data_IF_540775180728
#
_entry.id   IF_540775180728
#
_cell.length_a   1.000
_cell.length_b   1.000
_cell.length_c   1.000
_cell.angle_alpha   90.00
_cell.angle_beta   90.00
_cell.angle_gamma   90.00
#
_symmetry.space_group_name_H-M   'P 1'
#
loop_
_entity.id
_entity.type
_entity.pdbx_description
1 polymer ?
#
# COMPACT_ATOMS: atom_id res chain seq x y z
N UNK A 1 15.82 -54.22 -18.77
CA UNK A 1 15.70 -52.85 -19.02
C UNK A 1 14.61 -52.99 -19.36
N UNK A 2 13.68 -52.79 -17.87
CA UNK A 2 12.28 -52.17 -17.22
C UNK A 2 12.19 -50.73 -17.29
N UNK A 3 11.13 -49.68 -17.83
CA UNK A 3 10.83 -48.82 -17.72
C UNK A 3 9.85 -48.57 -16.62
N UNK A 4 9.55 -48.08 -15.81
CA UNK A 4 8.51 -47.61 -14.94
C UNK A 4 8.31 -46.40 -15.10
N UNK A 5 7.22 -46.54 -15.69
CA UNK A 5 6.30 -45.28 -16.13
C UNK A 5 5.57 -44.86 -15.04
N UNK A 6 5.83 -43.88 -14.21
CA UNK A 6 5.54 -42.81 -12.76
C UNK A 6 4.39 -42.00 -13.51
N UNK A 7 3.33 -42.34 -12.92
CA UNK A 7 1.70 -41.67 -12.79
C UNK A 7 2.01 -39.98 -12.62
N UNK A 8 1.15 -39.21 -13.26
CA UNK A 8 1.06 -38.12 -12.59
C UNK A 8 -0.15 -38.22 -12.26
N UNK A 9 -0.28 -37.96 -10.43
CA UNK A 9 -1.00 -37.92 -9.63
C UNK A 9 -2.05 -36.02 -10.27
N UNK A 10 -2.95 -36.31 -10.83
CA UNK A 10 -3.89 -35.11 -11.13
C UNK A 10 -4.21 -33.99 -10.01
N UNK A 11 -3.63 -33.19 -10.41
CA UNK A 11 -4.41 -32.07 -9.19
C UNK A 11 -5.60 -31.99 -9.82
N UNK A 12 -6.38 -31.82 -8.39
CA UNK A 12 -8.03 -31.78 -8.58
C UNK A 12 -8.41 -30.18 -9.02
N UNK A 13 -9.39 -30.34 -10.64
CA UNK A 13 -9.86 -29.42 -10.87
C UNK A 13 -10.87 -28.74 -10.13
N UNK A 14 -11.10 -28.91 -8.67
CA UNK A 14 -12.01 -28.59 -7.67
C UNK A 14 -11.15 -27.34 -7.11
N UNK A 15 -9.92 -27.63 -6.67
CA UNK A 15 -9.45 -26.06 -6.52
C UNK A 15 -9.27 -25.33 -7.40
N UNK A 16 -8.68 -25.32 -8.12
CA UNK A 16 -9.18 -24.32 -9.32
C UNK A 16 -10.44 -23.52 -9.64
N UNK A 17 -11.48 -23.99 -9.55
CA UNK A 17 -12.88 -23.22 -9.73
C UNK A 17 -13.39 -22.69 -8.23
N UNK A 18 -12.70 -23.01 -7.16
CA UNK A 18 -13.01 -22.20 -5.80
C UNK A 18 -11.86 -21.07 -5.80
N UNK A 19 -11.07 -21.03 -6.10
CA UNK A 19 -9.98 -19.83 -6.77
C UNK A 19 -10.85 -18.61 -7.03
N UNK A 20 -11.58 -18.96 -8.60
CA UNK A 20 -12.05 -18.35 -9.67
C UNK A 20 -13.26 -17.96 -8.73
N UNK A 21 -14.09 -18.29 -8.23
CA UNK A 21 -15.65 -18.32 -7.54
C UNK A 21 -15.68 -16.75 -6.18
N UNK A 22 -14.00 -16.54 -5.65
CA UNK A 22 -14.01 -15.41 -4.72
C UNK A 22 -13.98 -13.96 -5.50
N UNK A 23 -13.29 -13.86 -6.82
CA UNK A 23 -12.82 -12.86 -7.41
C UNK A 23 -13.89 -12.31 -8.73
N UNK A 24 -15.09 -12.18 -8.12
CA UNK A 24 -15.80 -11.67 -9.11
C UNK A 24 -16.64 -10.53 -8.04
N UNK A 25 -16.35 -9.46 -7.46
CA UNK A 25 -16.80 -8.32 -7.49
C UNK A 25 -17.80 -7.51 -8.49
N UNK A 26 -18.55 -7.86 -8.79
CA UNK A 26 -19.13 -7.37 -10.06
C UNK A 26 -19.49 -6.01 -9.71
N UNK A 27 -18.31 -4.44 -10.54
CA UNK A 27 -18.74 -3.25 -10.43
C UNK A 27 -20.14 -3.51 -10.32
N UNK A 28 -20.83 -2.30 -9.39
CA UNK A 28 -22.04 -2.05 -9.28
C UNK A 28 -22.62 -1.14 -10.80
N UNK A 29 -22.99 -1.37 -11.49
CA UNK A 29 -23.71 -0.69 -12.48
C UNK A 29 -23.46 0.56 -12.51
N UNK A 30 -22.91 1.68 -12.65
CA UNK A 30 -22.75 3.28 -12.94
C UNK A 30 -24.20 3.39 -13.03
N UNK A 31 -24.64 4.58 -11.89
CA UNK A 31 -25.63 5.20 -11.95
C UNK A 31 -25.53 6.13 -12.20
N UNK A 32 -26.43 6.15 -13.95
CA UNK A 32 -26.57 6.82 -14.61
C UNK A 32 -27.09 8.32 -14.34
N UNK A 33 -26.41 9.31 -14.27
CA UNK A 33 -26.55 10.89 -13.90
C UNK A 33 -25.90 11.22 -12.74
N UNK A 34 -24.41 10.72 -11.95
CA UNK A 34 -23.99 10.95 -10.86
C UNK A 34 -23.10 12.31 -11.52
N UNK A 35 -23.14 13.51 -11.10
CA UNK A 35 -22.74 14.69 -11.48
C UNK A 35 -21.28 14.59 -10.47
N UNK A 36 -21.51 13.99 -9.17
CA UNK A 36 -20.43 14.19 -8.26
C UNK A 36 -19.98 12.81 -7.72
N UNK A 37 -19.27 12.43 -7.11
CA UNK A 37 -18.57 10.86 -6.10
C UNK A 37 -17.85 11.16 -5.20
N UNK A 38 -17.78 10.30 -3.98
CA UNK A 38 -16.41 10.42 -3.01
C UNK A 38 -16.11 9.12 -2.77
N UNK A 39 -14.87 9.22 -2.62
CA UNK A 39 -14.22 7.83 -2.17
C UNK A 39 -12.94 8.23 -1.30
N UNK A 40 -13.20 6.97 -0.80
CA UNK A 40 -12.13 7.22 0.66
C UNK A 40 -10.78 5.91 0.69
N UNK A 41 -9.34 6.35 0.47
CA UNK A 41 -8.46 5.52 0.16
C UNK A 41 -8.00 5.36 1.47
N UNK A 42 -7.75 3.94 2.06
CA UNK A 42 -6.51 4.14 3.16
C UNK A 42 -5.31 4.27 3.02
N UNK A 43 -4.84 4.31 4.42
CA UNK A 43 -3.17 4.47 4.53
C UNK A 43 -2.85 2.72 3.57
N UNK A 44 -1.15 2.83 3.84
CA UNK A 44 -1.17 1.55 3.54
C UNK A 44 0.79 1.33 3.82
N UNK A 45 1.01 0.26 4.17
CA UNK A 45 2.62 0.13 4.70
C UNK A 45 2.97 -0.93 2.98
N UNK A 46 3.90 -0.15 2.55
CA UNK A 46 4.93 -0.26 1.24
C UNK A 46 6.38 -1.04 1.74
N UNK A 47 6.64 -1.87 1.04
CA UNK A 47 7.66 -2.97 1.02
C UNK A 47 7.53 -4.04 1.87
N UNK A 48 6.78 -4.21 3.00
CA UNK A 48 7.10 -5.07 3.65
C UNK A 48 7.84 -5.49 4.32
N UNK A 49 8.93 -5.06 4.50
CA UNK A 49 10.55 -5.67 4.87
C UNK A 49 11.23 -5.77 3.78
N UNK A 50 10.62 -7.24 3.09
CA UNK A 50 11.54 -8.00 2.28
C UNK A 50 11.00 -7.51 0.88
N UNK A 51 9.88 -7.16 1.17
CA UNK A 51 9.14 -6.82 -0.64
C UNK A 51 9.19 -5.52 -1.34
N UNK A 52 10.62 -4.90 -1.65
CA UNK A 52 10.86 -3.74 -1.64
C UNK A 52 10.07 -3.47 -3.07
N UNK A 53 9.41 -2.46 -3.58
CA UNK A 53 9.31 -2.09 -4.46
C UNK A 53 7.37 -2.62 -5.00
N UNK A 54 7.65 -3.94 -4.04
CA UNK A 54 6.73 -4.79 -4.37
C UNK A 54 5.63 -5.47 -3.86
N UNK A 55 6.00 -5.44 -2.44
CA UNK A 55 4.66 -5.94 -1.79
C UNK A 55 4.21 -4.92 -0.92
N UNK A 56 2.77 -5.07 -0.79
CA UNK A 56 2.15 -3.66 0.44
C UNK A 56 0.84 -4.18 0.73
N UNK A 57 0.11 -3.82 1.81
CA UNK A 57 -1.33 -3.48 2.67
C UNK A 57 -1.78 -2.38 2.65
N UNK A 58 -3.11 -2.33 3.12
CA UNK A 58 -3.98 -1.00 3.15
C UNK A 58 -3.63 -1.30 5.04
N UNK A 59 -3.78 -0.18 5.79
CA UNK A 59 -4.23 -0.12 7.08
C UNK A 59 -5.46 1.15 7.15
N UNK A 60 -6.46 -0.11 8.13
CA UNK A 60 -7.76 0.69 8.50
C UNK A 60 -7.76 1.92 9.49
N UNK A 61 -8.46 2.53 9.18
CA UNK A 61 -8.68 3.60 10.26
C UNK A 61 -8.38 4.98 10.07
N UNK A 62 -6.95 5.13 9.51
CA UNK A 62 -7.06 6.76 8.94
C UNK A 62 -6.53 5.85 7.15
N UNK A 63 -7.00 7.76 6.62
CA UNK A 63 -6.98 7.68 4.95
C UNK A 63 -6.81 8.95 4.24
N UNK A 64 -7.03 8.91 3.31
CA UNK A 64 -7.58 9.86 2.61
C UNK A 64 -8.85 9.97 1.88
N UNK A 65 -9.96 11.03 1.47
CA UNK A 65 -11.09 11.32 1.03
C UNK A 65 -10.86 12.07 0.20
N UNK A 66 -11.65 11.60 -1.36
CA UNK A 66 -11.43 12.82 -2.41
C UNK A 66 -13.10 12.74 -3.06
N UNK A 67 -13.12 13.82 -3.40
CA UNK A 67 -14.48 14.28 -4.06
C UNK A 67 -14.40 14.68 -5.58
N UNK A 68 -14.85 13.90 -6.36
CA UNK A 68 -14.63 14.21 -7.71
C UNK A 68 -16.19 15.03 -8.49
N UNK A 69 -16.04 15.93 -9.26
CA UNK A 69 -16.83 16.66 -9.62
C UNK A 69 -16.76 16.52 -11.74
N UNK A 70 -17.94 16.27 -12.55
CA UNK A 70 -17.70 16.40 -13.59
C UNK A 70 -17.92 17.90 -14.22
N UNK A 71 -17.25 18.39 -15.27
CA UNK A 71 -17.07 19.72 -15.27
C UNK A 71 -17.16 19.38 -16.83
N UNK A 72 -18.19 20.75 -17.52
CA UNK A 72 -17.72 20.40 -19.13
C UNK A 72 -16.48 20.80 -19.94
N UNK A 73 -15.71 21.67 -18.91
CA UNK A 73 -14.91 21.94 -19.79
C UNK A 73 -13.51 20.55 -19.64
N UNK A 74 -13.10 20.26 -20.30
CA UNK A 74 -12.34 19.22 -20.69
C UNK A 74 -11.06 18.82 -19.95
N UNK A 75 -10.72 19.18 -19.37
CA UNK A 75 -9.73 19.69 -17.95
C UNK A 75 -9.74 18.78 -17.01
N UNK A 76 -8.06 18.40 -16.11
CA UNK A 76 -8.60 18.17 -14.51
C UNK A 76 -8.23 19.43 -13.75
N UNK A 77 -8.62 19.78 -12.56
CA UNK A 77 -8.27 21.12 -12.00
C UNK A 77 -8.66 20.40 -10.56
N UNK A 78 -7.92 20.75 -9.35
CA UNK A 78 -7.89 20.66 -8.15
C UNK A 78 -8.27 21.79 -7.68
N UNK A 79 -9.33 22.05 -7.26
CA UNK A 79 -10.31 23.14 -6.45
C UNK A 79 -9.67 23.02 -4.92
N UNK A 80 -9.45 22.40 -4.22
CA UNK A 80 -8.77 22.45 -2.71
C UNK A 80 -8.19 21.27 -2.56
N UNK A 81 -6.92 21.27 -1.54
CA UNK A 81 -6.33 20.27 -0.64
C UNK A 81 -6.95 21.13 0.88
N UNK A 82 -7.25 19.92 1.88
CA UNK A 82 -7.38 20.41 2.66
C UNK A 82 -6.58 19.13 3.74
N UNK A 83 -6.49 19.28 5.47
CA UNK A 83 -5.78 18.33 6.20
C UNK A 83 -4.63 18.63 6.17
N UNK A 84 -3.76 19.40 5.70
CA UNK A 84 -1.94 19.53 5.33
C UNK A 84 -1.69 20.58 6.42
N UNK A 85 -0.50 20.67 6.97
CA UNK A 85 -0.07 22.11 7.57
C UNK A 85 0.70 22.55 6.38
N UNK A 86 1.31 22.39 5.31
CA UNK A 86 2.16 22.66 4.43
C UNK A 86 1.19 22.86 2.89
N UNK A 87 1.12 23.90 2.29
CA UNK A 87 0.58 23.97 0.70
C UNK A 87 1.02 22.94 -0.15
N UNK A 88 0.09 22.33 -0.56
CA UNK A 88 0.44 21.24 -1.68
C UNK A 88 -0.19 22.22 -2.97
N UNK A 89 0.74 21.36 -4.00
CA UNK A 89 0.65 21.97 -5.33
C UNK A 89 -1.09 21.92 -5.87
N UNK A 90 -1.56 23.26 -6.22
CA UNK A 90 -3.12 22.69 -6.88
C UNK A 90 -2.89 22.55 -8.10
N UNK A 91 -1.47 22.68 -9.18
CA UNK A 91 -1.58 21.96 -10.37
C UNK A 91 -1.65 20.67 -10.55
N UNK A 92 -2.57 20.13 -11.30
CA UNK A 92 -2.92 18.93 -11.71
C UNK A 92 -1.65 18.04 -11.88
N UNK A 93 -0.65 18.71 -12.90
CA UNK A 93 0.28 18.02 -13.59
C UNK A 93 1.36 17.59 -12.54
N UNK A 94 1.15 18.23 -11.36
CA UNK A 94 2.22 18.05 -10.39
C UNK A 94 1.54 17.18 -9.19
N UNK A 95 0.22 17.04 -9.13
CA UNK A 95 -0.54 16.09 -8.26
C UNK A 95 -0.94 14.91 -8.55
N UNK A 96 -0.11 13.81 -8.07
CA UNK A 96 -1.11 12.35 -8.13
C UNK A 96 -1.95 11.86 -8.49
N UNK A 97 -2.92 12.90 -7.85
CA UNK A 97 -4.68 12.28 -7.75
C UNK A 97 -4.75 12.77 -9.89
N UNK A 98 -4.27 14.23 -9.21
CA UNK A 98 -4.40 15.37 -10.99
C UNK A 98 -4.00 14.79 -12.04
N UNK A 99 -2.66 13.62 -11.66
CA UNK A 99 -2.39 13.56 -13.15
C UNK A 99 -2.54 12.00 -13.40
N UNK A 100 -2.86 11.32 -12.67
CA UNK A 100 -4.04 9.85 -12.73
C UNK A 100 -4.89 10.49 -13.50
N UNK A 101 -5.80 11.12 -13.40
CA UNK A 101 -7.36 11.87 -13.80
C UNK A 101 -7.42 12.14 -15.58
N UNK A 102 -5.61 13.18 -15.16
CA UNK A 102 -5.14 13.57 -16.96
C UNK A 102 -5.07 12.23 -17.84
N UNK A 103 -4.20 11.14 -17.37
CA UNK A 103 -3.99 9.83 -18.13
C UNK A 103 -5.55 9.61 -18.48
N UNK A 104 -6.15 9.13 -17.40
CA UNK A 104 -7.64 8.62 -17.30
C UNK A 104 -8.51 9.10 -18.46
N UNK A 105 -8.30 10.27 -18.51
CA UNK A 105 -9.08 10.65 -19.44
C UNK A 105 -8.64 10.74 -20.74
N UNK A 106 -7.37 11.13 -21.09
CA UNK A 106 -6.50 11.02 -21.96
C UNK A 106 -7.07 9.96 -22.83
N UNK A 107 -6.74 8.65 -22.21
CA UNK A 107 -6.88 7.49 -22.64
C UNK A 107 -8.51 6.73 -23.32
N UNK A 108 -9.50 7.57 -22.42
CA UNK A 108 -10.71 7.46 -22.77
C UNK A 108 -11.14 8.28 -23.31
N UNK A 109 -10.59 9.42 -23.60
CA UNK A 109 -10.90 10.40 -24.99
C UNK A 109 -12.19 11.11 -24.68
N UNK A 110 -12.24 11.48 -22.84
CA UNK A 110 -13.42 12.21 -22.54
C UNK A 110 -13.78 13.29 -22.60
N UNK A 111 -15.04 13.43 -23.17
CA UNK A 111 -15.19 15.09 -23.94
C UNK A 111 -15.70 15.83 -22.65
N UNK A 112 -15.38 15.67 -21.75
CA UNK A 112 -15.91 16.36 -20.60
C UNK A 112 -14.26 16.25 -19.16
N UNK A 113 -14.48 16.82 -18.31
CA UNK A 113 -13.18 16.89 -16.88
C UNK A 113 -13.64 16.88 -16.33
N UNK A 114 -12.51 16.84 -15.28
CA UNK A 114 -13.22 16.66 -13.14
C UNK A 114 -12.38 17.99 -12.81
N UNK A 115 -13.08 18.07 -12.10
CA UNK A 115 -12.83 19.01 -10.71
C UNK A 115 -12.68 18.41 -9.51
N UNK A 116 -11.58 18.23 -8.93
CA UNK A 116 -11.11 17.55 -7.07
C UNK A 116 -10.72 17.95 -6.26
N UNK A 117 -11.51 18.19 -5.27
CA UNK A 117 -10.97 18.24 -3.22
C UNK A 117 -10.46 17.01 -3.06
N UNK A 118 -9.69 17.12 -2.45
CA UNK A 118 -8.84 16.24 -1.56
C UNK A 118 -8.90 16.50 -0.20
N UNK A 119 -9.30 15.92 0.46
CA UNK A 119 -8.79 15.99 2.15
C UNK A 119 -8.42 14.89 2.81
N UNK A 120 -6.71 15.53 3.25
CA UNK A 120 -6.05 14.58 3.34
C UNK A 120 -5.86 13.66 4.80
N UNK A 121 -6.12 13.03 5.54
CA UNK A 121 -6.14 12.20 6.65
C UNK A 121 -4.90 11.79 6.79
N UNK A 122 -3.53 11.40 5.84
CA UNK A 122 -2.54 10.72 6.39
C UNK A 122 -1.56 11.89 6.12
N UNK A 123 -0.83 11.82 6.91
CA UNK A 123 0.49 12.87 7.35
C UNK A 123 1.32 12.85 6.11
N UNK A 124 1.64 14.11 5.94
CA UNK A 124 2.67 14.12 4.63
C UNK A 124 4.33 13.77 4.83
N UNK A 125 4.68 13.14 3.84
CA UNK A 125 5.76 12.49 4.38
C UNK A 125 6.35 11.40 5.70
N UNK A 126 5.03 10.95 5.92
CA UNK A 126 4.93 9.50 7.01
C UNK A 126 5.23 8.18 6.65
N UNK A 127 5.77 7.89 4.73
CA UNK A 127 5.74 6.55 4.76
C UNK A 127 4.54 5.98 5.03
N UNK A 128 3.53 6.00 4.62
CA UNK A 128 1.98 5.90 4.64
C UNK A 128 1.16 6.14 3.59
N UNK A 129 2.12 5.98 2.46
CA UNK A 129 1.11 5.70 1.21
C UNK A 129 0.21 7.04 1.16
N UNK A 130 0.74 8.39 1.64
CA UNK A 130 -0.81 9.13 1.54
C UNK A 130 -0.66 9.84 0.24
N UNK A 131 0.54 9.99 -1.31
CA UNK A 131 0.01 10.48 -2.23
C UNK A 131 -0.52 9.01 -3.44
N UNK A 132 -0.56 7.79 -2.79
CA UNK A 132 -1.37 6.96 -3.50
C UNK A 132 -2.45 6.55 -2.87
N UNK A 133 -2.75 7.01 -1.80
CA UNK A 133 -4.38 6.84 -1.38
C UNK A 133 -4.97 8.17 -1.78
N UNK A 134 -4.38 9.33 -2.02
CA UNK A 134 -5.20 10.47 -2.87
C UNK A 134 -5.75 10.09 -4.28
N UNK A 135 -4.95 9.67 -4.67
CA UNK A 135 -4.52 9.36 -6.19
C UNK A 135 -5.34 8.23 -6.49
N UNK A 136 -5.87 6.72 -5.60
CA UNK A 136 -6.76 5.77 -5.38
C UNK A 136 -7.86 6.54 -5.19
N UNK A 137 -8.13 6.85 -4.21
CA UNK A 137 -9.75 7.56 -4.24
C UNK A 137 -10.02 8.36 -5.01
N UNK A 138 -9.49 9.34 -5.78
CA UNK A 138 -9.79 10.52 -7.19
C UNK A 138 -10.00 9.21 -8.53
N UNK A 139 -9.23 8.17 -8.52
CA UNK A 139 -9.72 7.16 -9.76
C UNK A 139 -11.52 6.43 -9.05
N UNK A 140 -10.83 6.19 -7.95
CA UNK A 140 -12.37 5.24 -7.40
C UNK A 140 -13.58 5.99 -7.60
N UNK A 141 -13.52 7.36 -7.50
CA UNK A 141 -14.61 8.63 -7.52
C UNK A 141 -14.95 8.93 -8.65
N UNK A 142 -13.58 8.98 -9.81
CA UNK A 142 -14.01 9.30 -11.15
C UNK A 142 -14.50 8.30 -11.99
N UNK A 143 -14.11 7.19 -11.71
CA UNK A 143 -14.86 5.44 -12.23
C UNK A 143 -15.95 5.61 -12.03
N UNK A 144 -16.50 5.98 -10.81
CA UNK A 144 -18.50 6.16 -10.54
C UNK A 144 -18.92 6.85 -12.02
N UNK A 145 -18.25 7.72 -12.06
CA UNK A 145 -18.48 8.95 -13.29
C UNK A 145 -18.55 8.35 -14.29
N UNK A 146 -18.19 7.69 -14.54
CA UNK A 146 -17.75 6.72 -16.24
C UNK A 146 -18.98 5.96 -16.49
N UNK A 147 -19.42 6.66 -17.77
CA UNK A 147 -20.80 5.92 -18.42
C UNK A 147 -20.48 4.20 -18.15
N UNK A 148 -19.35 3.99 -18.85
CA UNK A 148 -18.60 2.40 -17.93
C UNK A 148 -17.50 2.45 -17.34
N UNK A 149 -18.05 1.84 -15.63
CA UNK A 149 -16.58 1.66 -15.27
C UNK A 149 -15.71 0.70 -15.79
N UNK A 150 -14.58 1.19 -15.26
CA UNK A 150 -13.53 0.49 -15.26
C UNK A 150 -13.08 -0.64 -14.21
N UNK A 151 -12.33 -2.02 -14.58
CA UNK A 151 -11.81 -2.77 -13.45
C UNK A 151 -11.09 -2.27 -12.94
N UNK A 152 -10.60 -2.48 -11.79
CA UNK A 152 -9.43 -2.12 -10.75
C UNK A 152 -7.83 -2.40 -11.48
N UNK A 153 -7.48 -3.41 -12.48
CA UNK A 153 -6.99 -3.89 -13.04
C UNK A 153 -6.61 -2.66 -14.19
N UNK A 154 -7.43 -1.80 -14.87
CA UNK A 154 -7.43 -0.97 -15.85
C UNK A 154 -7.24 0.23 -14.81
N UNK A 155 -7.71 0.26 -13.78
CA UNK A 155 -7.50 1.68 -13.13
C UNK A 155 -6.44 2.24 -12.29
N UNK A 156 -5.41 0.65 -11.91
CA UNK A 156 -3.90 0.58 -11.82
C UNK A 156 -3.49 1.05 -12.43
N UNK A 157 -3.62 1.15 -14.08
CA UNK A 157 -2.45 1.99 -15.02
C UNK A 157 -2.50 3.10 -14.81
N UNK A 158 -3.56 3.95 -14.54
CA UNK A 158 -3.15 5.20 -14.09
C UNK A 158 -2.78 5.56 -13.49
N UNK A 159 -3.14 4.79 -12.39
CA UNK A 159 -2.59 5.58 -10.32
C UNK A 159 -0.85 5.14 -11.03
N UNK A 160 -0.83 4.44 -11.57
CA UNK A 160 0.67 4.24 -12.19
C UNK A 160 1.59 5.19 -12.95
N UNK A 161 0.69 6.06 -13.81
CA UNK A 161 1.27 7.52 -14.49
C UNK A 161 1.00 8.40 -13.34
N UNK A 162 -0.06 8.22 -12.27
CA UNK A 162 -0.10 9.33 -11.26
C UNK A 162 1.57 9.40 -10.37
N UNK A 163 2.06 7.91 -9.86
CA UNK A 163 2.80 7.56 -8.97
C UNK A 163 3.86 8.02 -9.09
N UNK A 164 4.29 8.14 -10.89
CA UNK A 164 5.43 8.57 -11.48
C UNK A 164 5.76 10.29 -11.36
N UNK A 165 4.68 10.82 -11.01
CA UNK A 165 4.87 12.57 -11.28
C UNK A 165 5.41 12.43 -9.47
N UNK A 166 4.92 12.58 -8.22
CA UNK A 166 5.78 12.36 -7.11
C UNK A 166 7.20 11.51 -7.27
N UNK A 167 7.41 10.41 -7.28
CA UNK A 167 8.36 9.66 -7.45
C UNK A 167 9.31 9.29 -8.28
N UNK A 168 9.07 9.88 -9.00
CA UNK A 168 10.08 9.95 -10.80
C UNK A 168 9.94 8.37 -11.17
N UNK A 169 9.22 7.41 -10.77
CA UNK A 169 9.13 6.11 -11.32
C UNK A 169 7.71 5.52 -10.74
N UNK A 170 7.49 4.17 -12.08
CA UNK A 170 6.33 3.75 -11.32
C UNK A 170 6.13 2.16 -10.39
N UNK A 171 6.05 3.00 -9.14
CA UNK A 171 5.95 1.81 -8.28
C UNK A 171 4.33 1.38 -7.60
N UNK A 172 4.22 0.04 -7.52
CA UNK A 172 2.67 -0.32 -7.46
C UNK A 172 2.63 -0.41 -5.60
N UNK A 173 3.03 -0.68 -4.75
CA UNK A 173 3.37 -1.11 -4.06
C UNK A 173 2.77 -0.25 -2.55
N UNK A 174 2.08 0.75 -2.65
CA UNK A 174 1.29 1.52 -2.19
C UNK A 174 -0.59 1.72 -3.24
N UNK A 175 -0.04 1.31 -4.10
CA UNK A 175 -1.28 1.88 -5.25
C UNK A 175 -1.76 0.50 -5.32
N UNK A 176 -1.85 -0.83 -5.42
CA UNK A 176 -2.29 -2.43 -5.26
C UNK A 176 -2.84 -2.46 -4.67
N UNK A 177 -2.37 -2.28 -3.40
CA UNK A 177 -2.97 -2.56 -2.17
C UNK A 177 -4.51 -1.61 -2.26
N UNK A 178 -4.51 -0.82 -2.21
CA UNK A 178 -5.55 0.07 -2.31
C UNK A 178 -6.81 -0.42 -3.06
N UNK A 179 -6.44 -0.50 -4.14
CA UNK A 179 -7.28 -1.36 -5.34
C UNK A 179 -7.79 -2.60 -4.86
N UNK A 180 -7.14 -3.53 -4.27
CA UNK A 180 -7.06 -4.97 -4.22
C UNK A 180 -7.64 -5.20 -2.55
N UNK A 181 -7.17 -4.98 -1.91
CA UNK A 181 -7.28 -5.19 0.11
C UNK A 181 -5.95 -5.90 -0.19
N UNK A 182 -6.15 -6.31 1.27
CA UNK A 182 -5.16 -7.17 1.75
C UNK A 182 -3.49 -6.91 1.34
N UNK A 183 -2.84 -8.62 1.75
CA UNK A 183 -1.59 -7.97 1.05
C UNK A 183 -1.68 -8.19 -0.43
N UNK A 184 -0.69 -7.66 -1.06
CA UNK A 184 -0.60 -7.62 -2.69
C UNK A 184 0.84 -7.74 -3.36
N UNK A 185 1.12 -8.44 -3.41
CA UNK A 185 2.31 -8.45 -4.80
C UNK A 185 1.90 -7.67 -6.13
N UNK A 186 2.54 -6.88 -6.06
CA UNK A 186 2.42 -5.40 -7.40
C UNK A 186 3.63 -5.35 -7.81
N UNK A 187 3.19 -5.86 -9.63
CA UNK A 187 3.97 -5.75 -10.99
C UNK A 187 3.71 -4.25 -11.54
N UNK A 188 4.49 -4.10 -12.16
CA UNK A 188 3.41 -2.67 -13.18
C UNK A 188 2.56 -3.14 -14.07
N UNK A 189 2.31 -4.55 -14.18
CA UNK A 189 1.46 -5.37 -15.07
C UNK A 189 -0.02 -6.25 -13.92
N UNK A 190 0.87 -6.46 -13.07
CA UNK A 190 -0.41 -7.34 -12.33
C UNK A 190 -0.25 -7.05 -10.50
N UNK A 191 -1.42 -7.19 -10.27
CA UNK A 191 -1.80 -6.85 -8.44
C UNK A 191 -2.15 -8.30 -8.41
N UNK A 192 -1.19 -9.13 -7.61
CA UNK A 192 -0.97 -10.40 -7.25
C UNK A 192 -1.69 -10.40 -5.52
N UNK A 193 -2.94 -10.85 -5.17
CA UNK A 193 -3.22 -10.54 -3.14
C UNK A 193 -2.80 -12.16 -2.94
N UNK A 194 -1.85 -11.48 -1.91
CA UNK A 194 -1.40 -12.95 -1.40
C UNK A 194 -2.12 -13.00 -0.07
N UNK A 195 -2.68 -14.68 0.02
CA UNK A 195 -3.50 -15.02 1.44
C UNK A 195 -2.54 -14.79 2.32
N UNK A 196 -3.13 -14.46 3.53
CA UNK A 196 -2.93 -14.30 4.68
C UNK A 196 -3.69 -14.66 6.05
N UNK A 197 -3.39 -15.09 6.64
CA UNK A 197 -4.61 -15.56 7.92
C UNK A 197 -5.19 -14.42 8.80
N UNK A 198 -6.41 -14.61 8.92
CA UNK A 198 -7.67 -13.58 8.83
C UNK A 198 -7.15 -13.18 10.64
N UNK A 199 -6.64 -13.66 11.56
CA UNK A 199 -6.35 -13.55 12.69
C UNK A 199 -5.07 -12.28 12.50
N UNK A 200 -4.17 -12.77 11.81
CA UNK A 200 -2.84 -11.85 11.67
C UNK A 200 -3.12 -9.72 11.54
N UNK A 201 -2.53 -9.36 12.24
CA UNK A 201 -2.60 -8.02 12.57
C UNK A 201 -1.35 -7.21 12.21
N UNK A 202 -1.77 -6.18 11.63
CA UNK A 202 -0.61 -5.03 11.91
C UNK A 202 -0.41 -4.03 12.88
N UNK A 203 0.36 -3.96 13.61
CA UNK A 203 0.72 -2.48 14.01
C UNK A 203 1.45 -1.77 13.51
N UNK A 204 0.86 -0.53 13.15
CA UNK A 204 1.43 0.53 12.23
C UNK A 204 2.39 1.58 13.28
N UNK A 205 2.83 2.35 13.40
CA UNK A 205 2.72 3.41 14.30
C UNK A 205 3.59 4.30 13.54
N UNK A 206 3.44 6.09 13.42
CA UNK A 206 3.90 6.87 12.72
C UNK A 206 4.72 8.00 13.93
N UNK A 207 5.59 7.84 14.02
CA UNK A 207 6.68 9.01 14.70
C UNK A 207 5.68 10.83 13.98
N UNK A 208 5.97 11.58 15.13
CA UNK A 208 5.98 13.03 14.86
C UNK A 208 7.24 13.86 14.19
N UNK A 209 7.63 12.91 13.04
CA UNK A 209 8.49 13.31 12.34
C UNK A 209 8.71 13.10 10.67
N UNK A 210 9.30 13.92 9.83
CA UNK A 210 9.42 14.16 8.62
C UNK A 210 10.53 13.72 7.66
N UNK A 211 10.72 12.27 7.34
CA UNK A 211 11.50 12.09 6.03
C UNK A 211 10.79 12.23 4.95
N UNK A 212 12.08 13.19 4.09
CA UNK A 212 11.50 13.27 2.75
C UNK A 212 12.33 11.61 2.37
N UNK A 213 11.00 11.09 1.32
CA UNK A 213 11.28 9.91 0.33
C UNK A 213 12.66 10.70 -0.29
N UNK A 214 13.32 11.09 -1.14
CA UNK A 214 14.46 11.81 -2.08
C UNK A 214 15.26 10.78 -1.37
N UNK A 215 15.77 11.77 0.21
CA UNK A 215 16.62 11.59 1.04
C UNK A 215 16.72 10.20 1.37
N UNK A 216 15.36 9.30 1.65
CA UNK A 216 15.16 7.80 1.65
C UNK A 216 15.73 7.22 0.86
N UNK A 217 15.47 7.40 -0.81
CA UNK A 217 15.95 7.02 -2.03
C UNK A 217 17.50 7.55 -2.04
N UNK A 218 17.92 7.97 -1.82
CA UNK A 218 19.36 8.56 -1.80
C UNK A 218 20.52 7.36 -0.68
N UNK A 219 19.70 7.43 0.24
CA UNK A 219 20.40 6.17 1.23
C UNK A 219 20.56 4.87 0.58
N UNK A 220 19.71 4.61 -0.61
CA UNK A 220 20.10 3.11 -1.30
C UNK A 220 20.98 2.98 -1.88
N UNK A 221 21.89 4.24 -2.61
CA UNK A 221 22.88 4.29 -3.22
C UNK A 221 24.15 3.72 -2.73
N UNK A 222 24.97 2.95 -4.27
CA UNK A 222 26.23 2.35 -3.52
C UNK A 222 25.56 1.06 -4.17
N UNK A 223 26.63 -0.10 -3.64
CA UNK A 223 26.97 -1.71 -4.17
C UNK A 223 26.21 -2.06 -3.18
N UNK A 224 25.63 -3.39 -3.70
CA UNK A 224 24.96 -4.16 -2.97
C UNK A 224 25.80 -5.89 -3.03
N UNK A 225 26.41 -6.69 -2.27
CA UNK A 225 26.63 -7.70 -2.54
C UNK A 225 25.84 -9.16 -2.77
N UNK A 226 26.04 -10.15 -3.54
CA UNK A 226 25.40 -11.09 -3.93
C UNK A 226 25.01 -11.71 -2.83
N UNK A 227 25.40 -12.33 -1.78
CA UNK A 227 25.35 -12.40 -0.88
C UNK A 227 23.80 -12.23 -0.15
N UNK A 228 23.91 -10.16 -0.24
CA UNK A 228 22.33 -9.76 0.43
C UNK A 228 21.85 -9.98 -0.03
N UNK A 229 21.84 -10.03 -1.37
CA UNK A 229 20.37 -10.18 -2.53
C UNK A 229 20.02 -11.78 -2.37
N UNK A 230 20.44 -12.39 -2.17
CA UNK A 230 20.08 -14.15 -1.74
C UNK A 230 19.73 -14.14 -0.53
N UNK A 231 20.06 -13.09 -0.06
CA UNK A 231 19.75 -13.63 1.74
C UNK A 231 18.12 -12.67 1.27
N UNK A 232 18.35 -11.71 1.07
CA UNK A 232 16.75 -10.73 0.66
C UNK A 232 15.64 -11.93 -0.20
N UNK A 233 16.21 -12.07 -1.08
CA UNK A 233 15.56 -13.17 -1.99
C UNK A 233 14.89 -14.39 -1.32
N UNK A 234 15.51 -14.96 -0.35
CA UNK A 234 15.37 -16.17 0.68
C UNK A 234 14.20 -15.58 1.45
N UNK A 235 14.55 -14.62 2.15
CA UNK A 235 13.60 -13.97 3.59
C UNK A 235 12.22 -13.70 2.58
N UNK A 236 11.97 -13.34 1.76
CA UNK A 236 11.07 -12.66 0.54
C UNK A 236 10.15 -13.98 0.65
N UNK A 237 11.07 -15.37 -0.16
CA UNK A 237 9.81 -16.02 -0.02
C UNK A 237 9.88 -17.09 0.92
N UNK A 238 10.34 -17.39 1.90
CA UNK A 238 10.01 -17.78 3.54
C UNK A 238 8.89 -16.44 3.76
N UNK A 239 8.57 -15.60 4.04
CA UNK A 239 6.90 -14.55 4.39
C UNK A 239 6.35 -15.18 3.20
N UNK A 240 6.32 -14.92 1.97
CA UNK A 240 5.40 -15.68 1.25
C UNK A 240 5.01 -16.73 1.27
N UNK A 241 5.76 -18.10 1.21
CA UNK A 241 5.65 -19.51 1.60
C UNK A 241 4.47 -19.29 3.20
N UNK A 242 5.14 -18.43 4.07
CA UNK A 242 4.41 -18.82 5.37
C UNK A 242 3.34 -18.12 5.12
N UNK A 243 2.55 -17.00 4.35
CA UNK A 243 1.83 -16.47 4.48
C UNK A 243 0.62 -17.26 3.38
N UNK A 244 1.12 -18.22 2.56
CA UNK A 244 0.50 -19.07 1.84
C UNK A 244 -0.25 -20.41 2.86
N UNK A 245 1.12 -20.61 3.62
CA UNK A 245 0.71 -21.72 4.67
C UNK A 245 0.20 -21.30 5.91
N UNK A 246 0.16 -20.12 6.55
CA UNK A 246 -0.14 -19.83 7.64
C UNK A 246 0.76 -20.15 8.67
N UNK A 247 1.56 -20.34 8.51
CA UNK A 247 2.72 -20.46 9.27
C UNK A 247 3.79 -19.25 9.85
N UNK A 248 3.24 -19.05 10.68
CA UNK A 248 3.94 -17.84 11.26
C UNK A 248 5.35 -17.91 12.16
N UNK A 249 6.15 -19.05 11.55
CA UNK A 249 7.39 -19.18 12.23
C UNK A 249 8.53 -19.08 10.78
N UNK A 250 7.37 -19.45 9.60
CA UNK A 250 8.41 -19.16 8.54
C UNK A 250 8.18 -17.89 7.81
N UNK A 251 7.66 -16.96 8.45
CA UNK A 251 7.18 -15.54 8.49
C UNK A 251 8.65 -15.07 9.87
N UNK A 252 8.38 -15.12 10.56
CA UNK A 252 9.66 -14.84 11.64
C UNK A 252 10.73 -15.35 10.95
N UNK A 253 10.77 -15.85 10.64
CA UNK A 253 12.65 -16.46 9.89
C UNK A 253 12.78 -15.36 8.92
N UNK A 254 11.66 -14.83 7.73
CA UNK A 254 11.80 -14.29 6.56
C UNK A 254 11.56 -12.76 6.91
N UNK A 255 10.78 -12.34 7.41
CA UNK A 255 10.08 -10.94 7.81
C UNK A 255 11.29 -10.01 8.20
N UNK A 256 13.12 -9.88 7.69
CA UNK A 256 14.09 -9.45 7.51
C UNK A 256 14.58 -8.79 6.62
N UNK A 257 14.48 -7.61 6.92
CA UNK A 257 15.27 -7.00 5.64
C UNK A 257 16.79 -6.41 5.93
N UNK A 258 17.46 -7.31 5.12
CA UNK A 258 18.68 -7.09 4.83
C UNK A 258 19.83 -6.18 3.58
N UNK A 259 18.78 -5.36 2.73
CA UNK A 259 19.13 -4.55 1.68
C UNK A 259 19.05 -3.13 2.05
N UNK A 260 17.53 -2.96 2.40
CA UNK A 260 17.18 -1.70 2.95
C UNK A 260 16.95 -0.91 4.14
N UNK A 261 16.49 -1.92 4.74
CA UNK A 261 16.70 -1.08 6.59
C UNK A 261 17.71 -1.21 7.00
N UNK A 262 18.71 -1.47 6.98
CA UNK A 262 19.86 -1.41 7.46
C UNK A 262 20.42 -0.26 6.44
N UNK A 263 20.38 0.79 5.72
CA UNK A 263 20.44 1.96 4.58
C UNK A 263 19.30 3.39 5.65
N UNK A 264 18.16 2.66 5.31
CA UNK A 264 17.03 3.57 6.39
C UNK A 264 17.21 4.22 7.73
N UNK A 265 17.17 3.11 8.43
CA UNK A 265 17.36 3.11 9.79
C UNK A 265 17.71 3.82 10.41
N UNK A 266 19.12 4.75 9.78
CA UNK A 266 20.00 5.39 10.77
C UNK A 266 19.36 6.79 10.15
N UNK A 267 18.44 6.92 9.69
CA UNK A 267 17.77 8.43 9.07
C UNK A 267 16.63 8.52 10.31
N UNK A 268 16.26 7.48 10.94
CA UNK A 268 15.15 7.46 11.85
C UNK A 268 15.25 7.43 13.10
N UNK A 269 15.56 7.97 13.90
CA UNK A 269 15.28 8.42 15.08
C UNK A 269 14.21 7.56 16.54
N UNK A 270 14.84 6.51 16.71
CA UNK A 270 14.11 5.81 17.95
C UNK A 270 13.50 4.51 17.29
N UNK A 271 13.70 4.48 15.86
CA UNK A 271 13.53 3.06 14.97
C UNK A 271 13.84 1.96 15.76
N UNK A 272 15.28 1.72 16.21
CA UNK A 272 15.92 0.86 16.26
C UNK A 272 15.47 0.21 17.98
N UNK A 273 14.85 1.08 18.63
CA UNK A 273 14.44 1.13 19.74
C UNK A 273 13.04 0.19 19.55
N UNK A 274 12.30 0.83 19.08
CA UNK A 274 10.84 0.76 18.63
C UNK A 274 10.06 -0.88 17.82
N UNK A 275 11.35 -1.08 16.98
CA UNK A 275 11.62 -2.40 16.44
C UNK A 275 11.93 -3.23 17.44
N UNK A 276 12.83 -3.46 17.88
CA UNK A 276 13.31 -4.27 19.19
C UNK A 276 12.64 -4.34 20.24
N UNK A 277 11.61 -3.29 20.31
CA UNK A 277 9.88 -3.18 21.50
C UNK A 277 9.16 -4.31 20.84
N UNK A 278 9.10 -3.90 19.31
CA UNK A 278 7.71 -5.14 19.00
C UNK A 278 8.34 -6.87 19.03
N UNK A 279 9.56 -6.15 18.75
CA UNK A 279 9.89 -8.13 18.81
C UNK A 279 10.16 -8.96 20.27
N UNK A 280 10.32 -8.01 21.08
CA UNK A 280 10.09 -8.55 22.66
C UNK A 280 8.65 -8.89 23.27
N UNK A 281 8.00 -7.87 22.28
CA UNK A 281 6.41 -8.32 22.15
C UNK A 281 5.93 -9.59 21.64
N UNK A 282 6.90 -10.50 20.86
CA UNK A 282 6.16 -11.73 19.86
C UNK A 282 5.94 -11.19 18.66
N UNK A 283 6.44 -9.95 17.91
CA UNK A 283 5.41 -9.68 16.38
C UNK A 283 6.51 -10.98 15.47
N UNK A 284 5.96 -11.14 14.59
CA UNK A 284 6.52 -12.39 13.79
C UNK A 284 7.93 -11.58 12.66
N UNK A 285 7.55 -10.01 12.85
CA UNK A 285 8.68 -9.56 12.27
C UNK A 285 8.31 -7.87 12.60
N UNK A 286 9.25 -6.98 12.24
CA UNK A 286 8.88 -5.55 12.03
C UNK A 286 9.95 -4.40 11.08
N UNK A 287 9.50 -3.81 10.75
CA UNK A 287 10.48 -2.63 9.93
C UNK A 287 10.18 -1.45 9.81
N UNK A 288 10.43 -0.78 8.36
CA UNK A 288 10.31 0.40 8.05
C UNK A 288 8.65 0.17 7.08
N UNK A 289 8.02 1.22 7.31
CA UNK A 289 6.84 1.44 6.43
C UNK A 289 7.44 2.38 5.14
N UNK A 290 7.18 1.89 4.14
CA UNK A 290 7.60 2.64 2.52
C UNK A 290 8.74 3.48 3.19
N UNK A 291 9.17 4.63 3.01
CA UNK A 291 10.10 5.42 2.85
C UNK A 291 11.00 5.50 4.45
N UNK A 292 9.67 5.37 5.45
CA UNK A 292 9.67 5.92 6.73
C UNK A 292 8.85 7.37 6.82
N UNK A 293 8.88 7.73 8.04
CA UNK A 293 9.12 7.54 9.47
C UNK A 293 8.59 6.58 9.87
N UNK A 294 7.89 6.07 9.87
CA UNK A 294 6.58 5.30 10.30
C UNK A 294 7.34 3.88 10.32
N UNK A 295 7.23 2.88 11.38
CA UNK A 295 7.27 1.71 11.33
C UNK A 295 6.26 0.83 11.36
N UNK A 296 6.30 -0.59 10.90
CA UNK A 296 5.17 -1.47 11.44
C UNK A 296 6.09 -2.78 11.90
N UNK A 297 4.87 -3.48 12.29
CA UNK A 297 5.21 -4.76 12.85
C UNK A 297 4.04 -5.70 12.78
N UNK A 298 3.77 -6.78 12.15
CA UNK A 298 3.15 -8.49 12.01
C UNK A 298 2.86 -8.89 13.22
N UNK A 299 1.75 -9.41 13.68
CA UNK A 299 1.29 -10.22 14.91
C UNK A 299 0.40 -11.39 14.43
N UNK A 300 0.70 -12.19 15.45
CA UNK A 300 -0.86 -13.62 14.87
C UNK A 300 -2.08 -12.92 15.48
N UNK A 301 -2.36 -11.98 16.12
CA UNK A 301 -3.73 -11.46 16.52
C UNK A 301 -3.66 -10.05 17.17
N UNK A 302 -4.84 -9.41 17.47
CA UNK A 302 -5.11 -7.93 16.96
C UNK A 302 -4.71 -7.40 18.77
N UNK A 303 -5.17 -8.76 19.72
CA UNK A 303 -4.53 -8.45 21.11
C UNK A 303 -2.98 -8.29 21.70
N UNK A 304 -2.47 -8.52 20.80
CA UNK A 304 -0.72 -8.68 20.32
C UNK A 304 -0.26 -7.74 20.10
N UNK A 305 -1.10 -7.13 19.07
CA UNK A 305 -0.59 -6.00 18.45
C UNK A 305 -1.15 -4.70 19.58
N UNK A 306 -1.93 -4.80 19.56
CA UNK A 306 -2.56 -3.66 20.52
C UNK A 306 -1.90 -3.58 22.10
N UNK A 307 -1.24 -4.95 22.83
CA UNK A 307 -0.57 -5.24 24.02
C UNK A 307 0.71 -4.50 23.75
N UNK A 308 1.48 -4.42 22.47
CA UNK A 308 2.66 -4.14 21.98
C UNK A 308 2.99 -2.38 21.88
N UNK A 309 1.66 -2.19 21.32
CA UNK A 309 1.98 -0.38 20.78
C UNK A 309 2.29 0.39 21.68
N UNK A 310 2.19 0.33 22.75
CA UNK A 310 2.62 1.51 24.32
C UNK A 310 4.12 1.10 24.16
N UNK A 311 4.75 0.35 24.33
CA UNK A 311 6.25 0.20 24.38
C UNK A 311 6.94 0.26 22.73
N UNK A 312 6.45 -0.01 21.63
CA UNK A 312 6.85 0.71 19.96
C UNK A 312 6.63 1.96 20.25
N UNK A 313 5.45 2.06 20.50
CA UNK A 313 5.44 4.40 21.03
C UNK A 313 6.95 4.70 21.73
N UNK A 314 6.81 4.19 22.57
CA UNK A 314 7.81 4.41 23.60
C UNK A 314 9.74 4.59 23.37
N UNK A 315 9.78 3.70 22.13
CA UNK A 315 10.60 3.60 21.20
C UNK A 315 11.15 4.89 20.68
N UNK A 316 9.84 5.72 19.93
CA UNK A 316 10.24 6.58 19.55
C UNK A 316 9.96 8.10 21.17
N UNK A 317 9.09 7.89 21.34
CA UNK A 317 9.21 8.96 22.19
C UNK A 317 10.62 9.09 23.41
N UNK A 318 11.17 7.84 23.52
CA UNK A 318 12.75 8.59 24.25
C UNK A 318 13.45 8.85 23.46
N UNK A 319 13.45 9.20 22.43
CA UNK A 319 14.43 10.23 21.71
C UNK A 319 13.15 12.04 21.27
N UNK A 320 12.59 12.07 21.99
CA UNK A 320 11.32 13.46 21.50
C UNK A 320 10.61 13.22 20.68
N UNK A 321 10.38 12.00 20.25
CA UNK A 321 8.88 12.08 18.90
C UNK A 321 7.50 12.14 20.18
N UNK A 322 6.55 12.28 19.96
CA UNK A 322 5.25 11.76 19.63
C UNK A 322 4.56 10.94 18.87
N UNK A 323 3.97 10.08 19.07
CA UNK A 323 3.71 8.97 18.12
C UNK A 323 2.11 8.52 17.78
N UNK A 324 1.45 7.93 16.20
CA UNK A 324 0.29 7.74 16.34
C UNK A 324 0.40 6.51 16.39
N UNK A 325 -0.49 5.17 16.54
CA UNK A 325 -0.97 4.01 16.47
C UNK A 325 -1.93 3.48 15.88
N UNK A 326 -1.98 2.98 15.48
CA UNK A 326 -3.20 2.04 14.52
C UNK A 326 -2.81 0.38 14.43
N UNK A 327 -3.90 -0.31 14.75
CA UNK A 327 -3.82 -1.65 15.01
C UNK A 327 -5.16 -1.85 13.59
N UNK A 328 -4.59 -2.91 12.83
CA UNK A 328 -5.43 -3.06 11.57
C UNK A 328 -5.42 -4.75 11.51
N UNK A 329 -6.20 -5.49 10.40
CA UNK A 329 -5.98 -6.89 9.96
C UNK A 329 -4.75 -6.51 8.91
N UNK A 330 -3.69 -7.47 8.70
CA UNK A 330 -3.31 -7.45 7.27
C UNK A 330 -4.11 -7.21 6.27
N UNK A 331 -5.00 -8.57 6.13
CA UNK A 331 -6.33 -8.44 5.31
C UNK A 331 -7.15 -6.91 5.30
N UNK A 332 -6.67 -6.04 5.67
CA UNK A 332 -7.47 -4.44 5.19
C UNK A 332 -8.26 -4.39 4.25
N UNK A 333 -9.57 -3.49 3.96
CA UNK A 333 -10.34 -3.54 3.02
C UNK A 333 -9.52 -2.41 2.02
N UNK A 334 -9.77 -2.47 0.33
CA UNK A 334 -9.42 -1.73 -0.40
C UNK A 334 -9.89 -0.45 -0.29
N UNK A 335 -9.71 0.58 -1.03
CA UNK A 335 -10.45 2.17 -1.16
C UNK A 335 -12.23 1.30 -1.55
N UNK A 336 -12.86 2.75 -1.21
CA UNK A 336 -14.12 2.30 -1.48
C UNK A 336 -15.05 3.50 -1.32
N UNK A 337 -15.83 3.65 -2.30
CA UNK A 337 -17.09 5.11 -2.54
C UNK A 337 -17.77 5.11 -1.00
N UNK A 338 -17.96 6.52 -1.18
CA UNK A 338 -18.75 7.04 0.11
C UNK A 338 -19.72 7.23 -0.06
N UNK A 339 -20.74 6.98 0.78
CA UNK A 339 -22.52 7.41 0.01
C UNK A 339 -22.78 8.80 0.39
#
# INVERSE_FOLDING_TARGET
VTQTVVSQAGVSQAAVAQAQAQGSDRASPGKHGLHEARAFAPASVANVAVGFDLLGYPIDGVGDTVTVRRIEAPVVRIAAIRGTTVALPLDAERNTAGAALISLRAALQLPYGFEIEIDKGIALSSGMGGSAASCVAALVAANALLASPLDHHQLYQYALDGEAVASGSRHGDNLGPLFAGGLVLCTLERLVPIAVPAAWHSLLVHPDAVLETRRAREALAGNYQLREFVAQSTNLALVLAGCHAGDADLVRAGLRDVLIEPRRAPLIAGFADAKQAALDHNALGASISGAGPSAFAWFESRAAAEAAAPAVQAGFAAVGFDSQAWVSPIASPAARLLG
#
